data_IF_485297192633
#
_entry.id   IF_485297192633
#
_cell.length_a   1.000
_cell.length_b   1.000
_cell.length_c   1.000
_cell.angle_alpha   90.00
_cell.angle_beta   90.00
_cell.angle_gamma   90.00
#
_symmetry.space_group_name_H-M   'P 1'
#
loop_
_entity.id
_entity.type
_entity.pdbx_description
1 polymer ?
#
# COMPACT_ATOMS: atom_id res chain seq x y z
N UNK A 1 -0.56 20.34 -6.14
CA UNK A 1 -0.81 19.84 -5.76
C UNK A 1 0.37 18.98 -6.49
N UNK A 2 0.67 19.17 -7.95
CA UNK A 2 2.61 19.00 -8.72
C UNK A 2 3.40 19.38 -7.68
N UNK A 3 3.51 20.76 -7.91
CA UNK A 3 4.63 21.67 -6.94
C UNK A 3 5.15 21.12 -5.47
N UNK A 4 3.69 20.65 -5.11
CA UNK A 4 3.78 19.88 -3.27
C UNK A 4 4.70 18.49 -3.73
N UNK A 5 4.32 17.86 -4.70
CA UNK A 5 5.16 16.50 -4.64
C UNK A 5 6.27 16.88 -5.43
N UNK A 6 6.25 17.70 -5.98
CA UNK A 6 7.77 17.96 -6.71
C UNK A 6 8.68 18.48 -5.46
N UNK A 7 8.22 19.40 -4.64
CA UNK A 7 8.51 20.03 -3.14
C UNK A 7 9.44 18.37 -2.59
N UNK A 8 8.17 17.69 -2.37
CA UNK A 8 8.24 16.48 -1.53
C UNK A 8 9.58 15.19 -2.24
N UNK A 9 9.52 15.32 -3.63
CA UNK A 9 10.48 14.08 -4.14
C UNK A 9 11.83 14.84 -4.17
N UNK A 10 12.19 16.42 -3.96
CA UNK A 10 13.48 16.99 -4.05
C UNK A 10 13.44 16.61 -2.61
N UNK A 11 12.70 16.79 -1.75
CA UNK A 11 13.20 16.83 -0.32
C UNK A 11 14.04 15.20 -0.43
N UNK A 12 13.22 14.30 -0.52
CA UNK A 12 13.63 12.97 -0.45
C UNK A 12 14.99 12.15 -1.57
N UNK A 13 15.46 13.19 -2.61
CA UNK A 13 16.08 12.68 -3.60
C UNK A 13 17.96 13.02 -3.19
N UNK A 14 17.94 13.96 -2.03
CA UNK A 14 18.75 14.36 -1.36
C UNK A 14 19.89 13.98 -1.19
N UNK A 15 21.42 12.96 -0.77
CA UNK A 15 22.57 12.42 -0.61
C UNK A 15 21.72 12.26 1.19
N UNK A 16 21.71 12.88 2.04
CA UNK A 16 21.09 12.61 3.60
C UNK A 16 19.87 11.72 3.35
N UNK A 17 18.98 11.55 2.68
CA UNK A 17 17.52 11.17 2.28
C UNK A 17 17.41 9.97 3.63
N UNK A 18 18.14 9.31 4.42
CA UNK A 18 18.17 8.22 5.01
C UNK A 18 18.04 8.66 6.06
N UNK A 19 18.83 9.68 6.46
CA UNK A 19 18.23 10.05 8.28
C UNK A 19 16.85 10.82 7.84
N UNK A 20 16.68 11.47 6.72
CA UNK A 20 15.07 12.18 6.97
C UNK A 20 14.19 10.51 7.10
N UNK A 21 14.18 9.82 6.31
CA UNK A 21 13.12 9.31 6.39
C UNK A 21 13.22 8.02 7.42
N UNK A 22 14.51 7.78 7.92
CA UNK A 22 14.40 7.50 9.61
C UNK A 22 13.91 8.22 10.65
N UNK A 23 14.18 9.45 10.37
CA UNK A 23 13.19 10.30 11.77
C UNK A 23 11.84 10.54 11.02
N UNK A 24 11.07 10.29 10.15
CA UNK A 24 9.92 10.67 9.68
C UNK A 24 9.29 9.19 10.36
N UNK A 25 10.11 8.03 10.59
CA UNK A 25 9.15 6.79 10.84
C UNK A 25 10.14 6.20 12.04
N UNK A 26 10.80 6.22 12.68
CA UNK A 26 11.54 5.64 13.37
C UNK A 26 11.41 6.71 15.13
N UNK A 27 10.84 6.00 15.98
CA UNK A 27 10.54 7.21 16.99
C UNK A 27 12.20 7.84 18.08
N UNK A 28 11.96 9.07 18.03
CA UNK A 28 13.45 9.48 18.11
C UNK A 28 14.00 8.74 19.55
N UNK A 29 13.47 8.13 20.68
CA UNK A 29 13.46 7.44 21.79
C UNK A 29 14.07 6.02 21.50
N UNK A 30 13.56 5.82 20.35
CA UNK A 30 14.13 4.27 20.37
C UNK A 30 15.89 4.12 19.80
N UNK A 31 15.91 3.06 20.64
CA UNK A 31 17.43 2.56 20.68
C UNK A 31 17.88 2.27 19.64
N UNK A 32 19.46 2.05 19.30
CA UNK A 32 20.20 1.48 18.16
C UNK A 32 19.65 1.99 16.78
N UNK A 33 20.18 3.08 16.24
CA UNK A 33 19.60 3.51 14.78
C UNK A 33 20.31 3.18 13.54
N UNK A 34 21.18 2.16 14.24
CA UNK A 34 22.51 1.43 13.19
C UNK A 34 21.98 0.31 13.06
N UNK A 35 21.12 -0.51 13.93
CA UNK A 35 20.71 -1.66 13.92
C UNK A 35 20.26 -2.08 12.20
N UNK A 36 21.07 -3.22 11.45
CA UNK A 36 20.39 -3.60 10.58
C UNK A 36 19.16 -4.28 10.05
N UNK A 37 18.23 -4.37 11.02
CA UNK A 37 16.69 -4.55 11.53
C UNK A 37 15.98 -3.66 10.99
N UNK A 38 17.11 -2.22 12.14
CA UNK A 38 15.92 -0.87 11.67
C UNK A 38 16.51 -0.10 10.08
N UNK A 39 17.17 -0.17 9.82
CA UNK A 39 18.03 -0.18 7.85
C UNK A 39 16.59 -0.88 6.98
N UNK A 40 17.06 -1.86 7.33
CA UNK A 40 15.76 -3.26 6.77
C UNK A 40 14.55 -2.36 6.64
N UNK A 41 13.53 -1.91 7.46
CA UNK A 41 12.81 -1.42 8.32
C UNK A 41 12.45 -0.02 7.35
N UNK A 42 13.41 0.82 7.59
CA UNK A 42 13.27 2.12 7.04
C UNK A 42 13.32 1.98 5.52
N UNK A 43 14.58 1.04 5.02
CA UNK A 43 14.36 0.66 3.53
C UNK A 43 13.09 0.78 2.91
N UNK A 44 12.32 -0.26 3.43
CA UNK A 44 11.05 -0.80 3.15
C UNK A 44 10.26 0.26 2.99
N UNK A 45 9.81 0.95 4.20
CA UNK A 45 9.63 2.42 4.21
C UNK A 45 9.33 3.42 2.93
N UNK A 46 10.60 3.87 3.01
CA UNK A 46 11.11 4.67 1.87
C UNK A 46 11.12 4.10 0.60
N UNK A 47 10.98 2.79 0.18
CA UNK A 47 10.39 2.18 -1.35
C UNK A 47 8.64 2.30 -0.86
N UNK A 48 7.67 1.87 -0.03
CA UNK A 48 6.45 2.49 -0.12
C UNK A 48 6.46 3.53 -0.52
N UNK A 49 6.93 4.74 0.45
CA UNK A 49 6.68 5.84 0.29
C UNK A 49 6.66 6.39 -0.89
N UNK A 50 8.37 6.27 -1.73
CA UNK A 50 8.40 6.59 -3.37
C UNK A 50 7.13 6.01 -3.75
N UNK A 51 6.78 4.84 -3.93
CA UNK A 51 5.78 3.84 -4.42
C UNK A 51 4.79 4.88 -4.58
N UNK A 52 4.50 5.45 -2.95
CA UNK A 52 3.37 6.35 -3.29
C UNK A 52 3.17 7.67 -4.00
N UNK A 53 3.99 8.49 -4.12
CA UNK A 53 3.98 9.58 -4.90
C UNK A 53 4.26 9.44 -5.96
N UNK A 54 4.82 8.11 -6.42
CA UNK A 54 4.97 7.72 -8.10
C UNK A 54 3.17 7.67 -8.70
N UNK A 55 2.72 6.74 -7.89
CA UNK A 55 1.18 6.71 -7.93
C UNK A 55 0.63 7.89 -7.87
N UNK A 56 0.89 8.66 -6.94
CA UNK A 56 0.06 10.15 -7.37
C UNK A 56 0.72 11.13 -8.73
N UNK A 57 1.94 11.11 -8.81
CA UNK A 57 2.59 11.51 -9.72
C UNK A 57 2.04 11.41 -11.45
N UNK A 58 2.08 9.96 -11.53
CA UNK A 58 1.56 9.70 -13.20
C UNK A 58 0.11 9.47 -13.50
N UNK A 59 -0.18 10.69 -12.90
CA UNK A 59 -1.77 11.32 -13.09
C UNK A 59 -2.67 10.56 -13.15
N UNK A 60 -3.86 10.82 -12.54
CA UNK A 60 -4.74 9.75 -11.97
C UNK A 60 -5.42 9.24 -13.11
N UNK A 61 -5.35 7.80 -13.92
CA UNK A 61 -6.67 7.46 -14.19
C UNK A 61 -7.89 8.02 -13.49
N UNK A 62 -8.42 8.24 -14.27
CA UNK A 62 -10.17 9.06 -13.57
C UNK A 62 -10.73 8.10 -12.23
N UNK A 63 -10.04 7.51 -11.37
CA UNK A 63 -10.63 6.78 -10.29
C UNK A 63 -11.37 7.64 -9.48
N UNK A 64 -11.42 9.39 -9.37
CA UNK A 64 -12.66 9.47 -8.80
C UNK A 64 -13.77 9.93 -9.39
N UNK A 65 -13.62 9.92 -10.89
CA UNK A 65 -14.77 9.33 -11.78
C UNK A 65 -15.34 8.44 -12.08
N UNK A 66 -14.37 7.26 -11.84
CA UNK A 66 -15.13 5.69 -11.50
C UNK A 66 -15.25 5.06 -10.08
N UNK A 67 -14.70 6.29 -8.99
CA UNK A 67 -15.29 6.14 -7.34
C UNK A 67 -16.64 6.91 -7.51
N UNK A 68 -17.01 8.00 -8.01
CA UNK A 68 -18.17 8.87 -8.50
C UNK A 68 -19.17 7.87 -8.99
N UNK A 69 -18.99 7.85 -10.00
CA UNK A 69 -19.57 6.70 -11.36
C UNK A 69 -19.96 5.27 -10.38
N UNK A 70 -19.21 4.78 -9.76
CA UNK A 70 -19.67 3.65 -8.74
C UNK A 70 -20.53 3.69 -7.81
N UNK A 71 -20.18 4.92 -6.80
CA UNK A 71 -21.13 5.91 -6.14
C UNK A 71 -22.51 6.00 -6.40
N UNK A 72 -22.86 6.41 -7.42
CA UNK A 72 -24.11 6.87 -8.15
C UNK A 72 -24.60 5.75 -9.48
N UNK A 73 -24.42 4.76 -9.40
CA UNK A 73 -24.76 3.39 -10.11
C UNK A 73 -24.56 3.71 -11.69
N UNK A 74 -23.77 4.71 -12.29
CA UNK A 74 -23.56 5.26 -13.45
C UNK A 74 -22.58 4.45 -14.00
N UNK A 75 -22.50 3.14 -14.81
CA UNK A 75 -21.94 3.07 -16.24
C UNK A 75 -20.65 2.21 -15.83
N UNK A 76 -20.67 1.44 -14.52
CA UNK A 76 -19.69 0.67 -14.19
C UNK A 76 -19.92 -0.74 -14.21
N UNK A 77 -19.23 -1.78 -15.34
CA UNK A 77 -20.00 -2.77 -14.57
C UNK A 77 -18.31 -3.62 -14.19
N UNK A 78 -18.72 -4.41 -13.67
CA UNK A 78 -17.56 -5.24 -13.25
C UNK A 78 -18.05 -6.73 -14.48
N UNK A 79 -16.42 -7.15 -14.81
CA UNK A 79 -16.80 -8.61 -15.58
C UNK A 79 -15.80 -9.26 -15.64
N UNK A 80 -15.73 -10.48 -15.07
CA UNK A 80 -15.40 -11.77 -14.89
C UNK A 80 -15.71 -12.65 -15.83
N UNK A 81 -16.17 -12.40 -17.31
CA UNK A 81 -16.66 -12.83 -18.51
C UNK A 81 -15.19 -12.22 -19.93
N UNK A 82 -14.28 -11.36 -18.97
CA UNK A 82 -13.85 -11.04 -20.10
C UNK A 82 -12.47 -11.47 -20.23
N UNK A 83 -11.66 -12.49 -20.97
CA UNK A 83 -10.74 -13.27 -21.54
C UNK A 83 -9.95 -12.54 -22.51
N UNK A 84 -8.79 -11.99 -22.51
CA UNK A 84 -8.42 -11.49 -23.42
C UNK A 84 -6.80 -12.09 -23.65
N UNK A 85 -6.47 -13.02 -24.68
CA UNK A 85 -5.29 -13.26 -24.57
C UNK A 85 -4.79 -13.51 -26.25
N UNK A 86 -3.59 -13.20 -26.30
CA UNK A 86 -2.35 -13.38 -27.33
C UNK A 86 -1.55 -14.31 -27.79
N UNK A 87 -2.11 -15.56 -28.36
CA UNK A 87 -1.32 -16.73 -28.81
C UNK A 87 -0.92 -16.00 -29.58
N UNK A 88 0.84 -16.91 -29.75
CA UNK A 88 1.34 -17.22 -31.06
C UNK A 88 1.07 -17.81 -32.24
N UNK A 89 0.65 -19.31 -31.66
CA UNK A 89 -0.25 -19.91 -32.70
C UNK A 89 -1.85 -19.49 -33.22
N UNK A 90 -1.59 -19.22 -34.09
CA UNK A 90 -2.75 -18.62 -35.15
C UNK A 90 -4.34 -20.11 -35.44
N UNK A 91 -5.05 -19.60 -35.86
CA UNK A 91 -6.26 -20.97 -36.06
C UNK A 91 -5.64 -21.48 -37.58
N UNK A 92 -6.20 -22.79 -37.12
CA UNK A 92 -5.76 -23.92 -38.48
C UNK A 92 -6.66 -23.50 -39.92
N UNK A 93 -6.38 -24.39 -40.49
CA UNK A 93 -7.49 -24.15 -41.76
C UNK A 93 -8.59 -24.30 -42.00
N UNK A 94 -8.95 -24.63 -40.76
CA UNK A 94 -10.29 -25.11 -40.12
C UNK A 94 -10.84 -24.05 -38.99
N UNK A 95 -10.03 -23.17 -38.59
CA UNK A 95 -10.37 -22.20 -38.23
C UNK A 95 -10.83 -22.52 -36.20
N UNK A 96 -10.02 -24.08 -36.03
CA UNK A 96 -9.50 -24.32 -34.74
C UNK A 96 -8.26 -23.90 -34.21
N UNK A 97 -8.52 -23.47 -32.95
CA UNK A 97 -7.34 -23.17 -31.94
C UNK A 97 -6.90 -24.16 -31.12
N UNK A 98 -5.19 -24.67 -30.78
CA UNK A 98 -5.53 -25.44 -29.96
C UNK A 98 -5.63 -24.75 -28.66
N UNK A 99 -6.04 -25.59 -27.46
CA UNK A 99 -5.83 -25.49 -26.19
C UNK A 99 -4.93 -24.94 -25.50
N UNK A 100 -3.71 -25.59 -26.13
CA UNK A 100 -2.09 -25.05 -25.50
C UNK A 100 -1.67 -23.94 -25.93
N UNK A 101 -2.04 -23.67 -27.23
CA UNK A 101 -1.95 -22.00 -27.87
C UNK A 101 -2.35 -21.22 -27.24
N UNK A 102 -3.05 -21.50 -26.27
CA UNK A 102 -3.93 -20.24 -25.44
C UNK A 102 -3.32 -20.63 -23.92
N UNK A 103 -2.98 -21.45 -23.32
CA UNK A 103 -2.26 -21.36 -22.26
C UNK A 103 -0.86 -22.06 -21.96
N UNK A 104 -0.02 -22.03 -23.35
CA UNK A 104 1.09 -22.31 -23.13
C UNK A 104 2.47 -21.04 -23.08
N UNK A 105 3.19 -21.33 -23.08
CA UNK A 105 4.28 -20.32 -22.88
C UNK A 105 4.44 -19.32 -23.84
N UNK A 106 3.69 -19.22 -25.30
CA UNK A 106 3.51 -17.92 -26.28
C UNK A 106 1.90 -17.90 -26.15
N UNK A 107 1.75 -17.72 -24.59
CA UNK A 107 0.38 -17.23 -24.48
C UNK A 107 0.28 -15.81 -23.92
N UNK A 108 -0.40 -14.86 -24.19
CA UNK A 108 -0.27 -13.79 -23.28
C UNK A 108 -1.78 -13.22 -23.14
N UNK A 109 -2.22 -13.24 -21.72
CA UNK A 109 -3.34 -12.94 -21.37
C UNK A 109 -3.17 -11.85 -21.12
N UNK A 110 -3.76 -10.55 -21.59
CA UNK A 110 -4.18 -9.12 -20.68
C UNK A 110 -5.55 -9.22 -19.79
N UNK A 111 -6.02 -9.83 -19.72
CA UNK A 111 -7.46 -10.01 -18.89
C UNK A 111 -7.56 -11.24 -18.82
N UNK A 112 -7.01 -11.82 -17.47
CA UNK A 112 -7.38 -13.50 -17.31
C UNK A 112 -8.00 -12.70 -15.70
N UNK A 113 -8.62 -11.98 -15.25
CA UNK A 113 -9.41 -11.68 -13.99
C UNK A 113 -10.37 -10.27 -14.16
N UNK A 114 -11.03 -10.15 -12.69
CA UNK A 114 -12.21 -9.38 -12.54
C UNK A 114 -11.46 -7.62 -13.60
N UNK A 115 -12.12 -7.16 -15.02
CA UNK A 115 -11.91 -5.83 -15.44
C UNK A 115 -13.27 -5.34 -15.00
N UNK A 116 -12.36 -3.95 -14.65
CA UNK A 116 -13.60 -2.64 -14.14
C UNK A 116 -13.21 -2.27 -15.46
N UNK A 117 -14.71 -1.50 -15.99
CA UNK A 117 -14.84 -1.05 -17.07
C UNK A 117 -15.91 0.23 -16.83
N UNK A 118 -15.50 1.25 -17.32
CA UNK A 118 -15.79 2.97 -16.67
C UNK A 118 -15.60 3.57 -18.21
N UNK A 119 -16.61 4.58 -18.34
CA UNK A 119 -16.92 5.91 -19.28
C UNK A 119 -16.42 6.86 -18.27
N UNK A 120 -15.11 7.62 -18.88
CA UNK A 120 -14.55 8.56 -18.43
C UNK A 120 -14.09 9.54 -19.46
N UNK A 121 -13.91 10.84 -19.08
CA UNK A 121 -13.50 11.82 -19.75
C UNK A 121 -11.49 11.87 -19.78
N UNK A 122 -10.92 11.91 -21.04
CA UNK A 122 -9.53 11.67 -21.25
C UNK A 122 -8.76 13.15 -20.45
N UNK A 123 -8.66 13.15 -19.19
CA UNK A 123 -7.80 14.16 -18.59
C UNK A 123 -8.42 15.43 -18.25
N UNK A 124 -7.41 16.60 -18.07
CA UNK A 124 -8.05 17.75 -17.84
C UNK A 124 -7.64 18.63 -19.13
N UNK A 125 -8.74 18.22 -20.34
CA UNK A 125 -8.67 18.92 -21.58
C UNK A 125 -9.56 20.68 -22.12
N UNK A 126 -9.13 21.34 -22.14
CA UNK A 126 -10.17 22.79 -22.20
C UNK A 126 -10.85 22.75 -22.94
N UNK A 127 -11.13 21.90 -23.76
CA UNK A 127 -11.77 21.74 -25.18
C UNK A 127 -13.25 20.79 -25.16
N UNK A 128 -13.64 20.31 -24.14
CA UNK A 128 -14.90 19.65 -23.57
C UNK A 128 -14.75 18.18 -24.20
N UNK A 129 -14.95 17.16 -23.45
CA UNK A 129 -14.49 15.45 -23.92
C UNK A 129 -15.26 14.47 -24.83
N UNK A 130 -14.80 14.19 -25.42
CA UNK A 130 -15.67 12.55 -26.04
C UNK A 130 -15.62 12.27 -24.84
N UNK A 131 -16.03 10.79 -24.73
CA UNK A 131 -16.17 9.87 -23.65
C UNK A 131 -15.39 8.55 -23.89
N UNK A 132 -14.38 8.09 -23.00
CA UNK A 132 -13.57 6.77 -23.49
C UNK A 132 -13.62 5.95 -22.75
N UNK A 133 -13.93 4.70 -23.13
CA UNK A 133 -14.34 3.21 -21.95
C UNK A 133 -12.60 3.15 -21.67
N UNK A 134 -12.98 2.77 -20.09
CA UNK A 134 -11.91 2.70 -20.15
C UNK A 134 -11.50 1.08 -18.86
N UNK A 135 -11.13 0.42 -19.58
CA UNK A 135 -11.02 -1.18 -18.74
C UNK A 135 -9.76 -1.37 -18.12
N UNK A 136 -10.02 -1.80 -16.48
CA UNK A 136 -9.02 -1.92 -15.84
C UNK A 136 -8.78 -2.92 -15.26
N UNK A 137 -7.59 -4.16 -15.59
CA UNK A 137 -7.28 -5.14 -15.18
C UNK A 137 -7.07 -4.93 -13.16
N UNK A 138 -8.00 -5.66 -12.36
CA UNK A 138 -7.43 -5.86 -10.79
C UNK A 138 -7.43 -7.29 -10.78
N UNK A 139 -6.22 -7.06 -10.03
CA UNK A 139 -5.77 -7.85 -8.81
C UNK A 139 -6.36 -7.60 -7.63
N UNK A 140 -7.03 -7.96 -6.95
CA UNK A 140 -7.76 -8.11 -5.95
C UNK A 140 -6.31 -8.28 -5.08
N UNK A 141 -5.44 -9.28 -4.89
CA UNK A 141 -4.59 -9.80 -4.09
C UNK A 141 -3.28 -8.84 -4.06
N UNK A 142 -3.14 -7.97 -5.19
CA UNK A 142 -2.16 -6.82 -5.34
C UNK A 142 -2.62 -6.00 -4.69
N UNK A 143 -3.84 -5.72 -5.16
CA UNK A 143 -4.51 -4.34 -4.42
C UNK A 143 -4.37 -4.19 -2.83
N UNK A 144 -4.58 -5.39 -2.65
CA UNK A 144 -4.93 -5.22 -1.30
C UNK A 144 -3.47 -5.51 -0.42
N UNK A 145 -2.52 -6.38 -0.67
CA UNK A 145 -1.64 -5.85 -0.52
C UNK A 145 -0.33 -4.58 -0.36
N UNK A 146 -0.83 -3.54 -2.27
CA UNK A 146 -0.61 -2.74 -1.97
C UNK A 146 -1.15 -1.69 -1.01
N UNK A 147 -2.37 -1.92 -0.45
CA UNK A 147 -3.36 -1.17 0.24
C UNK A 147 -2.93 -1.30 1.94
N UNK A 148 -2.52 -2.42 2.03
CA UNK A 148 -1.82 -2.98 3.59
C UNK A 148 -0.46 -1.84 4.00
N UNK A 149 0.24 -2.06 2.82
CA UNK A 149 1.76 -2.09 2.95
C UNK A 149 1.67 -0.20 3.14
N UNK A 150 0.89 0.63 1.97
CA UNK A 150 0.98 2.01 1.76
C UNK A 150 0.02 2.28 3.13
N UNK A 151 -0.81 1.41 3.78
CA UNK A 151 -1.48 2.02 4.75
C UNK A 151 -0.76 1.97 6.18
N UNK A 152 -0.03 1.35 6.28
CA UNK A 152 1.18 0.88 7.61
C UNK A 152 2.25 1.72 7.18
N UNK A 153 2.99 2.07 6.48
CA UNK A 153 3.83 3.20 5.97
C UNK A 153 3.00 4.40 6.47
N UNK A 154 1.83 4.84 6.01
CA UNK A 154 1.18 6.32 6.51
C UNK A 154 1.04 6.14 8.03
N UNK A 155 0.50 5.52 8.86
CA UNK A 155 0.50 4.86 9.84
C UNK A 155 1.90 5.25 10.81
N UNK A 156 2.72 4.61 10.33
CA UNK A 156 4.29 4.45 10.86
C UNK A 156 4.47 6.07 11.23
N UNK A 157 4.68 6.92 9.66
CA UNK A 157 4.51 8.38 9.89
C UNK A 157 4.11 9.32 10.49
N UNK A 158 2.48 9.24 10.71
CA UNK A 158 1.51 9.91 11.39
C UNK A 158 1.94 9.39 12.76
N UNK A 159 2.20 8.37 13.28
CA UNK A 159 2.65 8.25 14.97
C UNK A 159 3.51 9.08 15.28
N UNK A 160 4.68 9.11 14.30
CA UNK A 160 6.20 9.89 15.05
C UNK A 160 5.43 11.66 14.92
N UNK A 161 4.77 11.65 13.94
CA UNK A 161 4.52 13.24 13.24
C UNK A 161 3.66 13.69 14.79
N UNK A 162 2.76 12.32 15.05
CA UNK A 162 1.74 12.95 16.17
C UNK A 162 2.44 12.90 17.48
N UNK A 163 3.29 11.98 18.46
CA UNK A 163 4.19 12.02 18.85
C UNK A 163 4.85 13.21 18.87
N UNK A 164 5.70 13.63 18.32
CA UNK A 164 6.82 14.74 17.72
C UNK A 164 5.93 16.32 18.30
N UNK A 165 4.08 15.94 17.88
CA UNK A 165 3.72 17.23 17.71
C UNK A 165 3.06 17.68 19.01
N UNK A 166 2.45 16.43 19.87
CA UNK A 166 1.73 16.62 21.41
C UNK A 166 2.71 16.25 22.46
N UNK A 167 4.01 15.71 22.26
CA UNK A 167 4.89 15.70 23.12
C UNK A 167 5.40 16.66 23.33
N UNK A 168 5.72 17.73 22.07
CA UNK A 168 6.53 19.11 22.49
C UNK A 168 5.55 20.96 22.95
N UNK A 169 4.09 19.92 23.02
CA UNK A 169 3.27 20.45 23.79
C UNK A 169 3.07 20.30 25.57
N UNK A 170 3.30 19.19 25.71
CA UNK A 170 3.73 18.87 27.02
C UNK A 170 4.76 19.65 28.02
N UNK A 171 6.05 20.15 26.83
CA UNK A 171 7.01 20.79 27.01
C UNK A 171 6.92 22.07 27.29
N UNK A 172 5.80 23.19 26.92
CA UNK A 172 5.84 24.12 26.96
C UNK A 172 4.54 24.22 27.88
N UNK A 173 3.93 23.39 29.15
CA UNK A 173 3.01 23.92 30.21
C UNK A 173 3.90 24.22 30.84
N UNK A 174 4.60 24.90 30.87
CA UNK A 174 5.26 26.27 32.37
C UNK A 174 4.43 28.00 32.19
N UNK A 175 3.85 28.13 30.79
CA UNK A 175 3.33 29.29 30.79
C UNK A 175 1.91 29.36 30.82
N UNK A 176 1.02 28.90 31.04
CA UNK A 176 -0.48 29.15 31.24
C UNK A 176 -0.88 28.36 33.15
N UNK A 177 -0.54 29.40 33.50
CA UNK A 177 -1.73 29.70 34.50
C UNK A 177 -3.09 30.02 34.44
N UNK A 178 -3.82 29.47 35.35
CA UNK A 178 -5.75 30.09 35.08
C UNK A 178 -6.55 29.47 34.27
N UNK A 179 -6.60 28.08 34.18
CA UNK A 179 -8.00 27.37 33.97
C UNK A 179 -8.38 26.75 35.16
N UNK A 180 -9.32 26.66 35.59
CA UNK A 180 -9.88 25.98 36.83
C UNK A 180 -9.75 24.78 37.23
N UNK A 181 -9.33 24.19 38.42
CA UNK A 181 -9.22 23.21 38.84
C UNK A 181 -10.52 22.02 38.60
N UNK A 182 -10.63 20.76 38.10
CA UNK A 182 -11.19 19.85 37.77
C UNK A 182 -11.25 18.82 36.27
N UNK A 183 -10.20 19.68 35.37
CA UNK A 183 -10.32 18.82 34.38
C UNK A 183 -8.88 18.44 33.42
N UNK A 184 -8.33 17.36 34.13
CA UNK A 184 -7.03 16.79 33.72
C UNK A 184 -7.32 16.30 32.29
N UNK A 185 -7.33 17.35 31.17
CA UNK A 185 -7.22 16.79 29.98
C UNK A 185 -6.41 15.46 30.00
N UNK A 186 -7.19 14.76 29.41
CA UNK A 186 -6.44 13.38 29.07
C UNK A 186 -5.94 13.78 27.84
N UNK A 187 -4.25 13.95 27.70
CA UNK A 187 -3.82 14.09 26.67
C UNK A 187 -4.07 12.94 25.72
N UNK A 188 -4.41 13.14 24.62
CA UNK A 188 -4.66 12.18 22.98
C UNK A 188 -3.98 10.94 23.29
N UNK A 189 -4.13 9.94 23.97
CA UNK A 189 -3.35 8.74 24.05
C UNK A 189 -2.85 8.19 22.64
N UNK A 190 -1.52 8.98 22.62
CA UNK A 190 -0.54 8.78 20.92
C UNK A 190 -1.10 7.49 20.41
N UNK A 191 -1.74 7.22 19.33
CA UNK A 191 -1.96 6.11 18.86
C UNK A 191 -0.30 5.07 18.84
N UNK A 192 -0.84 4.36 19.36
CA UNK A 192 0.71 2.87 19.64
C UNK A 192 0.76 3.04 17.96
N UNK A 193 2.36 3.22 18.27
CA UNK A 193 3.66 2.91 17.01
C UNK A 193 3.43 1.53 16.25
N UNK A 194 3.07 1.75 14.97
CA UNK A 194 2.87 0.14 14.61
C UNK A 194 3.99 -0.39 14.33
N UNK A 195 4.99 -0.10 14.36
CA UNK A 195 6.56 -0.95 14.11
C UNK A 195 6.64 -0.64 12.56
N UNK A 196 7.80 -0.87 12.36
CA UNK A 196 8.66 -1.17 10.68
C UNK A 196 8.30 -2.69 10.01
N UNK A 197 8.23 -3.05 9.15
CA UNK A 197 8.31 -4.04 8.08
C UNK A 197 9.72 -4.00 8.07
N UNK A 198 10.18 -5.00 8.81
CA UNK A 198 11.49 -5.71 8.98
C UNK A 198 11.32 -6.88 7.86
N UNK A 199 12.46 -6.53 6.82
CA UNK A 199 12.54 -7.95 5.95
C UNK A 199 11.54 -8.03 5.25
N UNK A 200 10.48 -6.31 5.26
CA UNK A 200 8.80 -6.79 4.26
C UNK A 200 9.17 -6.59 2.73
N UNK A 201 8.20 -6.86 1.83
CA UNK A 201 8.27 -6.92 0.52
C UNK A 201 8.87 -5.63 -0.16
N UNK A 202 9.37 -5.29 -0.95
CA UNK A 202 9.44 -4.24 -2.24
C UNK A 202 8.06 -3.89 -2.78
N UNK A 203 7.88 -2.87 -3.54
CA UNK A 203 6.78 -2.46 -4.39
C UNK A 203 6.99 -3.72 -5.63
N UNK A 204 8.53 -3.70 -5.78
CA UNK A 204 8.63 -4.36 -7.09
C UNK A 204 8.41 -5.78 -6.96
N UNK A 205 8.46 -6.46 -5.54
CA UNK A 205 8.10 -8.17 -5.44
C UNK A 205 6.87 -8.35 -5.41
N UNK A 206 5.88 -7.14 -5.09
CA UNK A 206 4.55 -7.09 -5.96
C UNK A 206 4.07 -6.73 -6.93
N UNK A 207 4.45 -6.05 -7.77
CA UNK A 207 4.02 -5.21 -8.97
C UNK A 207 5.04 -5.91 -10.28
N UNK A 208 6.21 -6.65 -10.50
CA UNK A 208 6.87 -6.44 -11.70
C UNK A 208 7.51 -8.09 -11.62
N UNK A 209 7.44 -9.12 -10.99
CA UNK A 209 8.31 -10.21 -11.09
C UNK A 209 7.54 -11.57 -10.54
N UNK A 210 6.72 -11.48 -9.89
CA UNK A 210 6.28 -12.43 -9.19
C UNK A 210 4.94 -12.22 -9.04
N UNK A 211 3.87 -12.88 -9.09
CA UNK A 211 2.63 -12.92 -9.60
C UNK A 211 2.05 -13.69 -7.94
N UNK A 212 1.39 -12.32 -7.53
CA UNK A 212 1.46 -12.74 -5.68
C UNK A 212 -0.22 -12.89 -5.39
N UNK A 213 -0.24 -14.11 -4.99
CA UNK A 213 -1.33 -15.23 -4.84
C UNK A 213 -2.16 -15.57 -3.48
N UNK A 214 -1.19 -14.88 -2.29
CA UNK A 214 -1.87 -14.83 -1.01
C UNK A 214 -1.10 -14.07 -0.15
N UNK A 215 -1.50 -13.19 1.11
CA UNK A 215 -1.04 -12.75 2.02
C UNK A 215 -1.36 -13.57 3.45
N UNK A 216 -0.26 -13.48 4.40
CA UNK A 216 -0.62 -13.66 5.84
C UNK A 216 -0.07 -12.88 6.55
N UNK A 217 -1.00 -12.61 7.56
CA UNK A 217 -0.78 -11.54 8.09
C UNK A 217 -1.09 -12.26 9.67
N UNK A 218 -0.42 -12.33 11.13
CA UNK A 218 -0.78 -12.98 12.36
C UNK A 218 -1.68 -11.85 12.73
N UNK A 219 -2.75 -11.81 13.35
CA UNK A 219 -3.39 -11.12 14.14
C UNK A 219 -3.78 -11.54 14.73
N UNK A 220 -3.68 -12.19 15.40
CA UNK A 220 -3.72 -13.27 17.26
C UNK A 220 -2.81 -13.74 17.41
N UNK A 221 -2.52 -14.22 19.02
CA UNK A 221 -1.99 -15.26 19.35
C UNK A 221 -2.68 -16.76 19.12
N UNK A 222 -1.85 -17.73 19.51
CA UNK A 222 -1.50 -19.47 19.34
C UNK A 222 -2.59 -19.70 20.29
N UNK A 223 -4.14 -20.44 20.27
CA UNK A 223 -4.52 -20.50 21.93
C UNK A 223 -3.40 -21.64 22.64
N UNK A 224 -2.60 -21.97 21.88
CA UNK A 224 -1.50 -22.90 23.27
C UNK A 224 -0.12 -21.68 23.71
N UNK A 225 -0.52 -20.37 23.60
CA UNK A 225 0.55 -19.78 23.95
C UNK A 225 1.63 -19.78 23.43
N UNK A 226 2.02 -20.09 22.29
CA UNK A 226 3.00 -20.90 21.30
C UNK A 226 3.35 -19.32 20.10
N UNK A 227 4.34 -18.90 19.77
CA UNK A 227 4.53 -17.92 18.65
C UNK A 227 3.30 -18.47 17.63
N UNK A 228 2.81 -16.89 17.28
CA UNK A 228 1.94 -16.92 16.11
C UNK A 228 3.04 -17.33 14.77
N UNK A 229 2.75 -17.87 13.47
CA UNK A 229 3.53 -18.02 11.74
C UNK A 229 3.75 -16.54 11.61
N UNK A 230 5.00 -16.37 11.26
CA UNK A 230 5.30 -15.37 10.98
C UNK A 230 4.31 -14.43 9.45
N UNK A 231 4.69 -13.63 9.39
CA UNK A 231 4.19 -12.91 8.53
C UNK A 231 4.54 -13.19 7.19
N UNK A 232 3.50 -13.49 6.11
CA UNK A 232 4.21 -13.93 4.63
C UNK A 232 3.50 -13.42 3.23
N UNK A 233 4.39 -13.26 2.28
CA UNK A 233 3.64 -13.23 1.26
C UNK A 233 4.13 -14.52 0.19
N UNK A 234 2.60 -15.02 -0.26
CA UNK A 234 3.03 -16.23 -1.24
C UNK A 234 3.10 -15.64 -3.24
N UNK A 235 3.82 -16.65 -3.63
CA UNK A 235 3.88 -16.10 -5.15
C UNK A 235 3.58 -17.50 -5.98
N UNK A 236 2.91 -17.14 -7.03
CA UNK A 236 2.73 -18.47 -7.95
C UNK A 236 3.63 -19.77 -8.32
N UNK A 237 4.92 -19.15 -8.12
CA UNK A 237 6.45 -19.70 -8.53
C UNK A 237 5.95 -20.61 -7.34
N UNK A 238 5.93 -20.64 -6.37
CA UNK A 238 5.81 -21.57 -5.12
C UNK A 238 6.68 -21.05 -4.12
N UNK A 239 7.61 -19.49 -4.40
CA UNK A 239 8.32 -18.80 -3.29
C UNK A 239 7.17 -18.38 -2.48
N UNK A 240 7.79 -17.66 -1.01
CA UNK A 240 7.11 -17.04 -0.03
C UNK A 240 8.53 -16.23 0.33
N UNK A 241 7.95 -14.94 1.11
CA UNK A 241 9.04 -13.75 1.30
C UNK A 241 8.22 -13.75 2.86
N UNK A 242 8.67 -14.29 3.99
CA UNK A 242 8.38 -13.80 5.49
C UNK A 242 9.17 -12.50 5.99
N UNK A 243 8.30 -11.50 6.92
CA UNK A 243 8.54 -10.43 7.03
C UNK A 243 7.90 -10.28 8.64
N UNK A 244 8.70 -8.82 9.76
CA UNK A 244 8.04 -9.20 10.53
C UNK A 244 7.99 -7.78 10.97
N UNK A 245 6.59 -7.44 11.91
CA UNK A 245 6.64 -6.23 11.92
C UNK A 245 6.91 -6.20 13.42
N UNK A 246 7.70 -4.41 14.09
CA UNK A 246 8.43 -4.96 15.16
C UNK A 246 7.56 -3.86 16.79
N UNK A 247 6.73 -3.18 15.97
CA UNK A 247 5.58 -2.23 16.88
C UNK A 247 4.97 -3.26 18.14
N UNK A 248 4.55 -2.38 19.52
CA UNK A 248 3.67 -2.74 20.32
C UNK A 248 2.46 -3.55 19.64
N UNK A 249 1.71 -3.03 18.58
CA UNK A 249 0.64 -3.72 18.07
C UNK A 249 0.93 -4.77 16.95
N UNK A 250 1.36 -6.21 17.82
CA UNK A 250 1.43 -7.16 17.01
C UNK A 250 0.45 -7.97 17.02
N UNK A 251 -0.38 -7.94 18.47
CA UNK A 251 -1.29 -8.95 18.14
C UNK A 251 -2.69 -8.51 18.96
N UNK A 252 -3.41 -8.87 18.48
CA UNK A 252 -4.84 -8.84 19.04
C UNK A 252 -5.16 -9.99 20.15
N UNK A 253 -6.09 -10.15 20.99
CA UNK A 253 -6.45 -10.96 21.83
C UNK A 253 -8.05 -11.00 21.64
N UNK A 254 -8.37 -11.72 20.02
CA UNK A 254 -10.07 -11.83 20.15
C UNK A 254 -10.43 -12.77 21.20
N UNK A 255 -11.48 -12.21 22.15
CA UNK A 255 -11.80 -12.61 23.02
C UNK A 255 -13.49 -13.15 22.98
N UNK A 256 -14.03 -14.13 22.45
CA UNK A 256 -15.05 -14.85 21.86
C UNK A 256 -15.93 -14.19 23.25
N UNK A 257 -17.07 -12.98 23.78
CA UNK A 257 -18.36 -12.94 24.26
C UNK A 257 -19.19 -14.19 24.89
#
# INVERSE_FOLDING_TARGET
MADVLDGIQECFSKDDRWSLFRDLVYPPDAADKDDPHVISGVTTFAEWFNFSLELFARGPLDVSAAHNKFKHGLGVRVRDDYLVNFATDGPDEHGRVAKSALTGAGAVNVFDRIVLQFLASPGPRKQGPPLESTTLRISPNVLLAQAALIAHTYAAMFCVAANTHFNTRDSHQDDCHDLGDGVRSEAPSAAAYPGLLVDGPLPEHITSSKELIAMRQPLTQRRDGSAAREAAFFYADGTHQNFRITGPVLTARVVDG
#
